data_IF_842876737081
#
_entry.id   IF_842876737081
#
_cell.length_a   1.000
_cell.length_b   1.000
_cell.length_c   1.000
_cell.angle_alpha   90.00
_cell.angle_beta   90.00
_cell.angle_gamma   90.00
#
_symmetry.space_group_name_H-M   'P 1'
#
loop_
_entity.id
_entity.type
_entity.pdbx_description
1 polymer ?
#
# COMPACT_ATOMS: atom_id res chain seq x y z
N UNK A 1 13.18 -30.87 20.17
CA UNK A 1 12.32 -31.50 19.37
C UNK A 1 10.85 -30.55 19.06
N UNK A 2 11.06 -30.44 17.99
CA UNK A 2 10.10 -28.95 17.23
C UNK A 2 9.00 -30.02 16.79
N UNK A 3 7.97 -29.72 17.68
CA UNK A 3 6.61 -30.17 17.45
C UNK A 3 5.85 -29.32 16.14
N UNK A 4 6.05 -29.71 14.70
CA UNK A 4 5.50 -29.20 13.78
C UNK A 4 3.86 -29.25 13.97
N UNK A 5 2.73 -28.88 14.37
CA UNK A 5 1.55 -29.12 14.25
C UNK A 5 0.97 -29.14 12.44
N UNK A 6 0.15 -29.61 11.73
CA UNK A 6 0.36 -29.35 10.76
C UNK A 6 -0.48 -28.12 10.48
N UNK A 7 -0.36 -27.52 9.10
CA UNK A 7 -1.08 -26.43 8.83
C UNK A 7 -2.62 -26.38 9.34
N UNK A 8 -3.43 -26.12 10.44
CA UNK A 8 -4.85 -26.72 10.19
C UNK A 8 -5.35 -25.52 9.02
N UNK A 9 -6.41 -26.27 8.57
CA UNK A 9 -7.31 -25.95 7.52
C UNK A 9 -7.26 -24.57 7.40
N UNK A 10 -7.94 -23.85 6.43
CA UNK A 10 -8.08 -22.21 6.58
C UNK A 10 -9.73 -22.83 6.51
N UNK A 11 -9.94 -22.21 8.09
CA UNK A 11 -11.57 -22.16 9.07
C UNK A 11 -12.34 -20.97 8.36
N UNK A 12 -11.90 -19.83 7.44
CA UNK A 12 -12.60 -19.15 6.77
C UNK A 12 -13.00 -17.57 7.57
N UNK A 13 -12.48 -17.80 8.99
CA UNK A 13 -12.15 -16.58 9.54
C UNK A 13 -10.97 -15.95 9.25
N UNK A 14 -9.95 -16.25 9.33
CA UNK A 14 -8.61 -15.82 9.26
C UNK A 14 -8.32 -15.64 7.55
N UNK A 15 -7.91 -14.65 7.23
CA UNK A 15 -7.50 -14.64 5.67
C UNK A 15 -5.98 -15.16 5.94
N UNK A 16 -6.16 -15.47 4.49
CA UNK A 16 -4.48 -16.68 3.92
C UNK A 16 -3.76 -15.23 4.48
N UNK A 17 -2.77 -15.71 4.51
CA UNK A 17 -1.07 -14.56 4.28
C UNK A 17 -1.50 -14.30 2.72
N UNK A 18 -0.90 -13.02 2.77
CA UNK A 18 -1.28 -12.29 1.30
C UNK A 18 0.60 -11.47 1.11
N UNK A 19 0.58 -10.78 2.40
CA UNK A 19 1.89 -10.50 2.70
C UNK A 19 2.83 -10.48 3.69
N UNK A 20 4.18 -10.39 3.56
CA UNK A 20 5.56 -10.64 4.41
C UNK A 20 5.43 -9.58 5.18
N UNK A 21 5.86 -10.20 6.96
CA UNK A 21 6.53 -9.54 8.06
C UNK A 21 7.76 -8.90 7.70
N UNK A 22 8.14 -7.90 7.54
CA UNK A 22 9.47 -7.00 7.42
C UNK A 22 10.29 -7.44 8.49
N UNK A 23 11.60 -7.90 8.45
CA UNK A 23 12.64 -7.74 9.31
C UNK A 23 13.08 -6.73 9.87
N UNK A 24 12.70 -5.59 9.60
CA UNK A 24 13.36 -4.40 10.15
C UNK A 24 12.75 -3.01 9.15
N UNK A 25 12.92 -1.95 9.40
CA UNK A 25 12.46 -0.64 8.95
C UNK A 25 12.88 -0.85 7.64
N UNK A 26 11.82 -0.49 6.28
CA UNK A 26 12.57 -0.11 4.91
C UNK A 26 12.93 0.71 4.53
N UNK A 27 13.94 0.80 3.31
CA UNK A 27 14.62 1.93 2.92
C UNK A 27 14.15 2.92 2.46
N UNK A 28 13.75 3.90 2.61
CA UNK A 28 13.03 5.56 2.27
C UNK A 28 13.16 5.34 1.00
N UNK A 29 12.36 5.54 -0.14
CA UNK A 29 12.13 5.41 -1.33
C UNK A 29 12.41 6.76 -1.99
N UNK A 30 12.91 7.41 -2.53
CA UNK A 30 13.39 8.72 -3.28
C UNK A 30 12.90 8.48 -4.95
N UNK A 31 11.92 8.30 -5.56
CA UNK A 31 11.13 8.22 -6.51
C UNK A 31 12.56 8.90 -7.98
N UNK A 32 12.51 9.99 -7.18
CA UNK A 32 13.77 10.63 -8.61
C UNK A 32 14.88 10.52 -8.98
N UNK A 33 15.27 9.85 -7.82
CA UNK A 33 16.60 8.93 -7.55
C UNK A 33 17.12 7.83 -8.47
N UNK A 34 15.46 7.16 -9.19
CA UNK A 34 15.60 5.88 -9.67
C UNK A 34 15.81 6.32 -11.38
N UNK A 35 16.14 5.05 -12.30
CA UNK A 35 16.08 4.79 -13.30
C UNK A 35 14.32 4.47 -14.00
N UNK A 36 13.75 4.69 -14.68
CA UNK A 36 12.43 4.53 -15.41
C UNK A 36 12.24 2.70 -14.89
N UNK A 37 13.20 1.85 -15.43
CA UNK A 37 13.08 0.07 -15.33
C UNK A 37 13.00 0.24 -13.42
N UNK A 38 13.72 0.73 -12.42
CA UNK A 38 13.81 0.85 -11.57
C UNK A 38 12.12 1.22 -10.90
N UNK A 39 11.79 2.58 -11.67
CA UNK A 39 10.53 2.77 -11.17
C UNK A 39 9.05 2.08 -11.56
N UNK A 40 9.51 1.36 -12.49
CA UNK A 40 8.17 0.34 -13.28
C UNK A 40 8.56 -0.75 -11.72
N UNK A 41 9.58 -1.41 -11.14
CA UNK A 41 9.71 -2.25 -10.38
C UNK A 41 9.18 -2.30 -9.48
N UNK A 42 9.52 -0.57 -8.89
CA UNK A 42 8.93 -0.50 -7.60
C UNK A 42 7.23 -0.05 -7.61
N UNK A 43 6.98 -0.11 -8.94
CA UNK A 43 5.17 0.24 -9.20
C UNK A 43 4.78 -1.00 -8.93
N UNK A 44 5.39 -2.25 -9.55
CA UNK A 44 4.68 -3.48 -9.27
C UNK A 44 4.71 -3.98 -7.77
N UNK A 45 5.77 -3.43 -7.28
CA UNK A 45 5.67 -3.94 -5.74
C UNK A 45 4.76 -3.18 -4.93
N UNK A 46 4.39 -1.34 -5.32
CA UNK A 46 3.56 -1.06 -4.48
C UNK A 46 1.90 -1.22 -5.11
N UNK A 47 1.69 -1.40 -6.02
CA UNK A 47 0.67 -2.69 -6.81
C UNK A 47 0.06 -3.23 -5.71
N UNK A 48 0.84 -4.04 -6.17
CA UNK A 48 0.72 -5.29 -5.19
C UNK A 48 -0.02 -5.18 -3.56
N UNK A 49 0.88 -4.18 -2.61
CA UNK A 49 0.14 -3.60 -1.21
C UNK A 49 -1.04 -2.28 -1.54
N UNK A 50 -1.23 -1.92 -2.48
CA UNK A 50 -2.09 -1.04 -2.55
C UNK A 50 -3.55 -1.89 -3.14
N UNK A 51 -3.16 -2.67 -4.06
CA UNK A 51 -4.59 -3.66 -3.90
C UNK A 51 -4.77 -4.09 -2.58
N UNK A 52 -3.94 -4.96 -2.00
CA UNK A 52 -4.16 -5.35 -0.55
C UNK A 52 -5.12 -4.25 0.03
N UNK A 53 -4.31 -3.15 0.59
CA UNK A 53 -4.91 -2.04 1.01
C UNK A 53 -6.60 -1.50 0.94
N UNK A 54 -6.39 -1.49 -0.27
CA UNK A 54 -7.85 -1.31 -0.86
C UNK A 54 -9.01 -2.30 -0.72
N UNK A 55 -8.50 -3.68 -0.57
CA UNK A 55 -9.53 -4.37 -0.24
C UNK A 55 -9.16 -5.18 0.90
N UNK A 56 -8.77 -4.58 2.15
CA UNK A 56 -8.93 -4.70 3.60
C UNK A 56 -9.44 -3.74 4.11
N UNK A 57 -9.00 -2.46 3.86
CA UNK A 57 -10.34 -1.40 4.17
C UNK A 57 -10.94 -1.11 3.56
N UNK A 58 -11.37 -1.76 2.39
CA UNK A 58 -12.73 -1.69 1.63
C UNK A 58 -12.93 -0.30 1.09
N UNK A 59 -11.55 0.00 0.56
CA UNK A 59 -11.68 1.46 -0.30
C UNK A 59 -12.16 1.30 -1.20
N UNK A 60 -12.85 3.17 -1.72
CA UNK A 60 -13.49 3.27 -2.93
C UNK A 60 -12.81 4.19 -4.10
N UNK A 61 -13.32 4.53 -4.75
CA UNK A 61 -12.53 5.00 -6.15
C UNK A 61 -12.03 6.64 -5.77
N UNK A 62 -12.94 6.97 -4.49
CA UNK A 62 -12.70 8.43 -4.15
C UNK A 62 -11.21 8.54 -3.10
N UNK A 63 -10.61 7.44 -2.78
CA UNK A 63 -9.43 7.29 -2.45
C UNK A 63 -8.19 6.82 -3.02
N UNK A 64 -9.11 5.64 -4.15
CA UNK A 64 -7.83 5.35 -4.54
C UNK A 64 -8.40 4.44 -5.73
N UNK A 65 -8.56 5.03 -7.20
CA UNK A 65 -9.10 5.26 -8.58
C UNK A 65 -8.07 4.37 -9.08
N UNK A 66 -9.03 3.76 -9.97
CA UNK A 66 -8.47 2.42 -10.38
C UNK A 66 -6.66 3.24 -11.75
N UNK A 67 -7.33 4.66 -12.04
CA UNK A 67 -6.16 5.44 -12.86
C UNK A 67 -5.05 6.16 -11.67
N UNK A 68 -4.57 5.23 -10.08
CA UNK A 68 -3.72 6.33 -9.24
C UNK A 68 -2.49 5.87 -9.55
N UNK A 69 -2.28 4.57 -10.52
CA UNK A 69 -0.68 4.89 -11.36
C UNK A 69 -0.17 5.88 -12.02
N UNK A 70 -1.04 6.52 -12.48
CA UNK A 70 -1.09 7.82 -13.90
C UNK A 70 -0.88 9.06 -13.03
N UNK A 71 -0.60 8.94 -11.54
CA UNK A 71 -1.08 10.07 -11.00
C UNK A 71 0.23 10.41 -10.12
N UNK A 72 1.14 11.12 -10.12
CA UNK A 72 2.23 11.28 -9.21
C UNK A 72 2.38 11.69 -7.50
N UNK A 73 0.94 12.33 -7.44
CA UNK A 73 0.70 12.22 -6.25
C UNK A 73 0.13 11.08 -5.36
N UNK A 74 -0.34 10.22 -6.42
CA UNK A 74 -0.94 9.35 -5.65
C UNK A 74 0.04 8.32 -5.50
N UNK A 75 1.23 8.20 -6.25
CA UNK A 75 2.13 7.23 -6.37
C UNK A 75 2.99 7.89 -5.48
N UNK A 76 3.37 8.79 -4.74
CA UNK A 76 4.28 9.56 -3.64
C UNK A 76 3.68 9.61 -2.34
N UNK A 77 2.39 9.24 -2.05
CA UNK A 77 1.30 8.86 -0.88
C UNK A 77 1.35 7.97 0.01
N UNK A 78 1.00 6.92 -1.41
CA UNK A 78 0.56 5.91 -1.45
C UNK A 78 2.20 4.99 -0.81
N UNK A 79 3.37 4.99 -1.52
CA UNK A 79 4.69 4.58 -1.34
C UNK A 79 5.33 5.11 -0.09
N UNK A 80 4.77 6.35 0.29
CA UNK A 80 5.13 6.93 1.86
C UNK A 80 4.23 5.86 2.51
N UNK A 81 2.90 5.87 2.71
CA UNK A 81 2.11 4.79 3.58
C UNK A 81 2.58 3.10 3.21
N UNK A 82 3.07 3.04 2.38
CA UNK A 82 3.54 2.05 2.12
C UNK A 82 5.20 1.62 3.05
N UNK A 83 5.68 2.31 3.14
CA UNK A 83 7.13 2.08 3.82
C UNK A 83 6.69 2.76 5.30
N UNK A 84 6.05 3.12 5.68
CA UNK A 84 5.10 3.40 7.19
C UNK A 84 4.57 2.49 7.44
N UNK A 85 3.92 1.33 6.69
CA UNK A 85 2.96 0.31 7.18
C UNK A 85 4.33 -0.99 7.36
N UNK A 86 5.26 -1.01 6.42
CA UNK A 86 6.19 -1.68 6.53
C UNK A 86 7.17 -1.44 7.55
N UNK A 87 7.41 -0.53 8.30
CA UNK A 87 7.88 -0.19 9.46
C UNK A 87 7.28 -0.18 10.78
N UNK A 88 6.04 -0.07 10.48
CA UNK A 88 4.76 -0.39 11.81
C UNK A 88 4.96 -1.39 12.32
N UNK A 89 5.05 -2.79 11.14
CA UNK A 89 4.83 -4.24 11.05
C UNK A 89 5.75 -4.88 11.18
N UNK A 90 7.36 -4.38 11.05
CA UNK A 90 8.40 -4.98 11.22
C UNK A 90 8.63 -6.08 12.71
N UNK A 91 9.18 -7.04 12.64
CA UNK A 91 9.25 -7.80 13.86
C UNK A 91 10.48 -6.82 14.46
N UNK A 92 10.80 -6.15 14.29
CA UNK A 92 11.92 -5.17 15.09
C UNK A 92 11.36 -3.69 15.52
N UNK A 93 9.90 -3.38 15.37
CA UNK A 93 9.00 -2.50 15.75
C UNK A 93 8.58 -2.33 17.19
N UNK A 94 8.16 -1.28 17.27
CA UNK A 94 7.49 -1.32 19.15
C UNK A 94 5.73 -2.09 19.08
N UNK A 95 5.39 -2.40 19.50
CA UNK A 95 4.19 -2.93 19.65
C UNK A 95 3.01 -1.62 19.32
N UNK A 96 3.20 -0.53 19.37
CA UNK A 96 2.12 0.46 19.35
C UNK A 96 1.82 1.22 18.25
N UNK A 97 3.54 0.95 17.18
CA UNK A 97 3.68 1.28 15.82
C UNK A 97 2.67 1.36 15.01
N UNK A 98 1.82 -0.40 14.94
CA UNK A 98 0.53 -0.23 14.49
C UNK A 98 -0.58 0.78 14.10
N UNK A 99 -0.93 1.33 15.84
CA UNK A 99 -1.96 1.99 15.61
C UNK A 99 -1.09 3.37 15.40
N UNK A 100 -0.01 3.54 15.52
CA UNK A 100 0.36 4.95 15.27
C UNK A 100 0.13 5.02 13.64
N UNK A 101 0.19 3.83 12.95
CA UNK A 101 0.36 3.73 11.54
C UNK A 101 -1.49 4.29 11.16
N UNK A 102 -2.07 3.82 11.46
CA UNK A 102 -3.63 3.46 11.42
C UNK A 102 -3.95 5.24 11.93
N UNK A 103 -3.19 6.19 12.83
CA UNK A 103 -3.88 7.31 12.89
C UNK A 103 -3.17 8.45 11.92
N UNK A 104 -2.10 7.74 11.55
CA UNK A 104 -1.46 8.71 9.84
C UNK A 104 -2.14 8.04 8.82
N UNK A 105 -3.03 6.97 8.79
CA UNK A 105 -3.78 6.39 7.53
C UNK A 105 -5.52 6.97 7.73
N UNK A 106 -5.46 7.51 8.70
CA UNK A 106 -6.89 8.12 8.93
C UNK A 106 -6.81 9.98 8.13
N UNK A 107 -5.45 10.43 8.65
CA UNK A 107 -4.80 11.34 8.16
C UNK A 107 -4.65 11.54 6.42
N UNK A 108 -4.31 10.43 6.09
CA UNK A 108 -3.48 10.61 4.74
C UNK A 108 -5.16 10.30 3.84
N UNK A 109 -5.98 9.41 4.11
CA UNK A 109 -7.36 9.30 3.56
C UNK A 109 -8.01 10.61 2.95
N UNK A 110 -7.69 11.67 3.55
CA UNK A 110 -8.31 13.17 3.44
C UNK A 110 -7.31 13.65 2.06
N UNK A 111 -5.92 13.76 2.41
CA UNK A 111 -5.17 13.89 1.09
C UNK A 111 -5.47 13.19 0.05
N UNK A 112 -5.53 11.22 -0.01
CA UNK A 112 -5.96 10.81 -1.29
C UNK A 112 -7.30 11.04 -1.44
N UNK A 113 -8.33 11.53 -1.03
CA UNK A 113 -9.25 12.30 -1.67
C UNK A 113 -9.13 13.55 -2.34
N UNK A 114 -8.12 14.57 -1.58
CA UNK A 114 -7.85 15.72 -2.22
C UNK A 114 -7.65 15.03 -3.87
N UNK A 115 -6.29 14.81 -3.54
CA UNK A 115 -5.63 14.20 -4.93
C UNK A 115 -6.87 13.72 -5.59
N UNK A 116 -6.91 12.77 -5.73
CA UNK A 116 -8.47 12.42 -6.30
C UNK A 116 -9.34 13.30 -6.71
N UNK A 117 -9.92 14.02 -6.40
CA UNK A 117 -10.29 15.24 -6.55
C UNK A 117 -9.96 16.23 -7.82
N UNK A 118 -8.71 16.47 -7.35
CA UNK A 118 -8.01 17.33 -8.37
C UNK A 118 -7.69 16.28 -9.85
N UNK A 119 -7.39 15.68 -9.59
CA UNK A 119 -6.71 14.57 -11.01
C UNK A 119 -8.36 14.46 -11.78
N UNK A 120 -9.63 14.66 -11.28
CA UNK A 120 -10.35 14.54 -12.08
C UNK A 120 -10.67 13.14 -13.25
N UNK A 121 -10.50 12.09 -12.51
CA UNK A 121 -10.36 10.95 -13.02
C UNK A 121 -12.15 10.17 -13.18
N UNK A 122 -12.56 10.62 -14.40
CA UNK A 122 -13.79 9.69 -14.45
C UNK A 122 -13.77 8.25 -15.18
N UNK A 123 -14.72 7.70 -14.47
CA UNK A 123 -14.70 6.40 -14.91
C UNK A 123 -15.27 6.10 -16.85
N UNK A 124 -14.71 5.37 -17.03
CA UNK A 124 -14.17 5.65 -18.97
C UNK A 124 -13.61 6.63 -19.45
N UNK A 125 -12.64 7.41 -18.84
CA UNK A 125 -12.24 8.92 -19.82
C UNK A 125 -10.84 8.52 -20.14
N UNK A 126 -10.18 7.50 -19.59
CA UNK A 126 -8.81 6.80 -19.95
C UNK A 126 -8.95 6.93 -21.12
N UNK A 127 -8.64 7.56 -22.05
CA UNK A 127 -7.58 7.42 -23.24
C UNK A 127 -6.10 7.26 -23.11
N UNK A 128 -5.55 6.40 -23.68
CA UNK A 128 -4.17 5.76 -23.82
C UNK A 128 -3.68 7.46 -24.13
N UNK A 129 -3.10 8.30 -23.44
CA UNK A 129 -2.14 9.24 -24.43
C UNK A 129 -0.84 8.17 -24.50
N UNK A 130 -0.86 7.98 -25.97
CA UNK A 130 0.67 7.06 -26.84
C UNK A 130 1.80 8.33 -26.37
#
# INVERSE_FOLDING_TARGET
MINSTPPSAPDGFYPEPVLYQAGGPPMPLMWAAHTVEQQKHHLEALDTWVVWLVHHYRLDRRYVPECWTKHWELIEELSALHLAWDAAYATTAHGDEPLNWHERFGHARLRLAEWVARAGCRPGEHRSTA
#
